data_IF_344507544467
#
_entry.id   IF_344507544467
#
_cell.length_a   1.000
_cell.length_b   1.000
_cell.length_c   1.000
_cell.angle_alpha   90.00
_cell.angle_beta   90.00
_cell.angle_gamma   90.00
#
_symmetry.space_group_name_H-M   'P 1'
#
loop_
_entity.id
_entity.type
_entity.pdbx_description
1 polymer ?
#
# COMPACT_ATOMS: atom_id res chain seq x y z
N UNK A 1 -13.98 4.04 -5.06
CA UNK A 1 -14.98 4.87 -4.06
C UNK A 1 -13.64 5.50 -3.18
N UNK A 2 -13.91 6.86 -3.37
CA UNK A 2 -13.17 8.11 -1.77
C UNK A 2 -13.11 6.99 -0.66
N UNK A 3 -12.56 6.26 0.85
CA UNK A 3 -12.55 5.74 1.72
C UNK A 3 -12.13 7.02 2.75
N UNK A 4 -11.57 8.10 2.93
CA UNK A 4 -11.53 9.03 3.75
C UNK A 4 -10.45 8.77 4.91
N UNK A 5 -10.04 7.82 4.50
CA UNK A 5 -9.07 7.03 5.22
C UNK A 5 -9.85 5.74 6.70
N UNK A 6 -11.06 5.92 6.56
CA UNK A 6 -11.62 5.01 7.20
C UNK A 6 -11.57 3.48 6.99
N UNK A 7 -11.22 2.86 7.63
CA UNK A 7 -11.08 1.60 7.77
C UNK A 7 -12.81 0.46 7.57
N UNK A 8 -13.23 1.28 8.49
CA UNK A 8 -14.60 0.25 8.28
C UNK A 8 -15.21 0.74 7.04
N UNK A 9 -15.19 2.14 6.53
CA UNK A 9 -15.60 2.62 5.18
C UNK A 9 -15.23 1.96 3.91
N UNK A 10 -14.08 1.11 4.04
CA UNK A 10 -13.42 0.65 3.54
C UNK A 10 -13.94 -1.06 3.58
N UNK A 11 -14.28 -1.78 4.14
CA UNK A 11 -15.06 -2.97 4.53
C UNK A 11 -16.15 -3.06 4.05
N UNK A 12 -16.86 -2.43 4.14
CA UNK A 12 -18.25 -1.96 3.45
C UNK A 12 -18.18 -1.74 2.17
N UNK A 13 -17.42 -0.78 1.30
CA UNK A 13 -17.34 -1.21 -0.18
C UNK A 13 -17.00 -2.09 -0.51
N UNK A 14 -15.89 -2.78 0.11
CA UNK A 14 -15.36 -4.13 -0.60
C UNK A 14 -16.62 -5.04 -0.34
N UNK A 15 -16.86 -5.11 0.32
CA UNK A 15 -18.26 -6.36 0.32
C UNK A 15 -19.13 -5.60 -0.49
N UNK A 16 -19.55 -4.49 -0.70
CA UNK A 16 -20.54 -3.92 -1.75
C UNK A 16 -20.11 -4.10 -3.07
N UNK A 17 -18.86 -4.91 -3.34
CA UNK A 17 -18.24 -4.81 -4.93
C UNK A 17 -18.69 -5.93 -5.04
N UNK A 18 -18.22 -6.77 -4.23
CA UNK A 18 -18.47 -8.43 -3.92
C UNK A 18 -19.82 -8.85 -4.08
N UNK A 19 -20.67 -8.27 -3.82
CA UNK A 19 -22.10 -8.54 -4.05
C UNK A 19 -23.02 -7.94 -5.34
N UNK A 20 -21.79 -7.24 -5.73
CA UNK A 20 -22.05 -6.58 -7.21
C UNK A 20 -21.63 -7.75 -8.33
N UNK A 21 -20.99 -8.52 -7.84
CA UNK A 21 -20.39 -9.67 -8.90
C UNK A 21 -19.43 -9.54 -9.61
N UNK A 22 -18.41 -7.75 -9.25
CA UNK A 22 -17.08 -7.80 -9.83
C UNK A 22 -16.27 -9.27 -10.13
N UNK A 23 -16.05 -8.91 -11.32
CA UNK A 23 -14.71 -9.68 -12.12
C UNK A 23 -13.47 -9.87 -11.63
N UNK A 24 -13.27 -8.49 -10.30
CA UNK A 24 -11.68 -8.41 -9.55
C UNK A 24 -11.75 -7.28 -8.89
N UNK A 25 -11.28 -7.34 -8.30
CA UNK A 25 -10.71 -5.62 -7.31
C UNK A 25 -9.42 -5.31 -7.11
N UNK A 26 -9.16 -4.00 -7.32
CA UNK A 26 -8.02 -3.25 -7.34
C UNK A 26 -8.02 -2.30 -6.18
N UNK A 27 -7.06 -2.69 -5.03
CA UNK A 27 -7.33 -2.18 -3.73
C UNK A 27 -5.71 -1.12 -3.20
N UNK A 28 -5.89 0.13 -3.45
CA UNK A 28 -4.83 0.99 -3.49
C UNK A 28 -4.61 1.15 -1.52
N UNK A 29 -5.63 0.67 -0.76
CA UNK A 29 -5.37 0.97 0.57
C UNK A 29 -5.40 -0.47 1.03
N UNK A 30 -4.85 -0.54 2.15
CA UNK A 30 -4.86 -1.91 3.06
C UNK A 30 -4.78 -1.17 4.43
N UNK A 31 -6.02 -2.32 5.18
CA UNK A 31 -5.78 -1.79 6.89
C UNK A 31 -5.24 -3.11 7.69
N UNK A 32 -5.50 -3.46 8.91
CA UNK A 32 -5.77 -4.73 9.29
C UNK A 32 -5.08 -5.97 8.36
N UNK A 33 -5.53 -5.89 6.95
CA UNK A 33 -5.89 -6.68 6.25
C UNK A 33 -6.56 -8.19 6.15
N UNK A 34 -7.28 -8.36 7.49
CA UNK A 34 -8.16 -9.32 8.10
C UNK A 34 -9.17 -9.78 7.11
N UNK A 35 -9.68 -8.64 6.33
CA UNK A 35 -11.09 -8.85 5.18
C UNK A 35 -10.35 -9.24 3.93
N UNK A 36 -9.35 -8.84 3.57
CA UNK A 36 -8.90 -8.44 2.35
C UNK A 36 -8.01 -10.29 2.77
N UNK A 37 -7.37 -10.37 3.49
CA UNK A 37 -6.83 -11.95 3.61
C UNK A 37 -8.37 -12.91 3.17
N UNK A 38 -9.30 -12.79 3.97
CA UNK A 38 -10.46 -13.65 3.68
C UNK A 38 -11.32 -13.68 2.62
N UNK A 39 -11.05 -12.33 1.53
CA UNK A 39 -11.44 -12.75 0.33
C UNK A 39 -10.57 -13.38 -0.83
N UNK A 40 -8.80 -12.67 -0.81
CA UNK A 40 -8.41 -13.68 -1.24
C UNK A 40 -8.30 -15.33 -0.92
N UNK A 41 -8.41 -15.47 0.52
CA UNK A 41 -8.55 -17.18 0.66
C UNK A 41 -9.64 -17.63 0.49
N UNK A 42 -10.93 -17.01 0.93
CA UNK A 42 -12.63 -17.49 0.51
C UNK A 42 -12.86 -16.97 -0.84
N UNK A 43 -12.53 -15.83 -1.19
CA UNK A 43 -13.32 -15.55 -2.58
C UNK A 43 -12.38 -16.10 -4.06
N UNK A 44 -13.40 -16.67 -5.18
CA UNK A 44 -12.86 -16.33 -6.73
C UNK A 44 -12.61 -15.34 -7.51
N UNK A 45 -12.53 -13.85 -6.24
CA UNK A 45 -12.35 -12.77 -7.38
C UNK A 45 -10.90 -12.44 -6.94
N UNK A 46 -10.25 -12.33 -8.43
CA UNK A 46 -8.58 -11.88 -8.27
C UNK A 46 -8.58 -10.49 -7.56
N UNK A 47 -7.44 -10.01 -6.98
CA UNK A 47 -7.21 -9.06 -5.94
C UNK A 47 -5.50 -8.56 -6.21
N UNK A 48 -5.85 -7.50 -6.92
CA UNK A 48 -4.41 -6.64 -6.86
C UNK A 48 -4.35 -5.29 -5.77
N UNK A 49 -3.07 -5.82 -5.26
CA UNK A 49 -3.20 -4.69 -4.30
C UNK A 49 -1.92 -3.69 -5.13
N UNK A 50 -2.57 -2.34 -4.79
CA UNK A 50 -1.69 -1.02 -5.55
C UNK A 50 -0.78 -0.03 -4.56
N UNK A 51 0.07 0.41 -4.51
CA UNK A 51 1.04 1.20 -3.67
C UNK A 51 1.63 0.40 -2.25
N UNK A 52 1.04 -0.75 -2.00
CA UNK A 52 1.11 -1.12 -0.29
C UNK A 52 1.40 -2.07 -1.16
N UNK A 53 1.56 -3.23 0.40
CA UNK A 53 1.72 -4.80 0.35
C UNK A 53 1.13 -5.08 1.92
N UNK A 54 0.16 -6.12 2.28
CA UNK A 54 -0.28 -5.96 3.38
C UNK A 54 0.31 -7.73 3.71
N UNK A 55 0.92 -7.68 4.90
CA UNK A 55 1.15 -8.80 5.23
C UNK A 55 -0.02 -9.80 5.85
N UNK A 56 0.59 -11.08 5.37
CA UNK A 56 -0.25 -12.23 5.58
C UNK A 56 -1.49 -12.46 4.57
N UNK A 57 -1.37 -11.48 3.35
CA UNK A 57 -2.23 -11.28 2.35
C UNK A 57 -1.58 -12.36 1.23
N UNK A 58 -1.78 -13.12 0.83
CA UNK A 58 -0.80 -13.79 -0.41
C UNK A 58 -1.35 -13.54 -1.95
N UNK A 59 -1.55 -12.22 -2.47
CA UNK A 59 -2.04 -11.90 -3.48
C UNK A 59 -0.96 -10.95 -4.32
N UNK A 60 -0.81 -10.83 -5.37
CA UNK A 60 -0.48 -9.75 -6.48
C UNK A 60 0.03 -8.27 -6.05
N UNK A 61 0.68 -7.84 -6.62
CA UNK A 61 1.17 -5.94 -5.80
C UNK A 61 1.82 -5.50 -6.75
N UNK A 62 1.02 -4.44 -6.70
CA UNK A 62 2.06 -3.25 -7.71
C UNK A 62 2.66 -1.79 -6.68
N UNK A 63 3.93 -2.49 -6.55
CA UNK A 63 4.65 -1.40 -5.77
C UNK A 63 5.74 -0.51 -6.55
N UNK A 64 5.89 0.24 -5.93
CA UNK A 64 7.32 1.28 -6.20
C UNK A 64 8.46 0.61 -5.16
N UNK A 65 9.97 0.55 -6.04
CA UNK A 65 10.76 0.39 -5.26
C UNK A 65 10.66 1.60 -4.16
N UNK A 66 10.69 1.79 -3.05
CA UNK A 66 10.79 3.24 -2.24
C UNK A 66 12.22 2.83 -1.64
N UNK A 67 12.76 1.99 -1.57
CA UNK A 67 13.83 1.98 -0.86
C UNK A 67 15.29 2.98 -1.87
N UNK A 68 15.13 2.11 -3.06
CA UNK A 68 16.17 2.27 -4.46
C UNK A 68 15.27 3.84 -4.22
N UNK A 69 13.96 4.52 -4.61
CA UNK A 69 13.58 5.75 -4.87
C UNK A 69 14.33 6.99 -3.63
N UNK A 70 13.91 6.74 -2.71
CA UNK A 70 15.12 7.72 -1.11
C UNK A 70 16.36 7.62 -2.00
N UNK A 71 16.79 6.43 -1.52
CA UNK A 71 18.38 6.64 -2.01
C UNK A 71 19.05 7.49 -3.16
N UNK A 72 18.29 7.43 -4.45
CA UNK A 72 18.60 7.63 -5.41
C UNK A 72 18.10 9.21 -5.68
N UNK A 73 17.18 10.08 -4.90
CA UNK A 73 16.90 11.11 -4.33
C UNK A 73 17.78 11.78 -3.05
N UNK A 74 17.90 11.18 -2.25
CA UNK A 74 19.32 11.42 -1.20
C UNK A 74 20.81 11.91 -2.12
N UNK A 75 20.98 10.70 -2.85
CA UNK A 75 22.28 10.38 -3.44
C UNK A 75 22.33 11.80 -4.83
N UNK A 76 21.30 12.07 -5.40
CA UNK A 76 21.02 13.49 -5.92
C UNK A 76 21.12 14.68 -5.77
N UNK A 77 21.21 14.96 -4.20
CA UNK A 77 20.82 16.21 -3.29
C UNK A 77 22.63 15.94 -2.58
N UNK A 78 22.92 15.42 -2.40
CA UNK A 78 24.31 14.73 -1.84
C UNK A 78 25.58 15.13 -3.18
N UNK A 79 25.57 14.38 -4.02
CA UNK A 79 25.80 15.18 -5.55
C UNK A 79 26.10 16.63 -5.97
N UNK A 80 24.85 17.49 -5.49
CA UNK A 80 24.72 18.68 -5.38
C UNK A 80 25.39 19.81 -4.22
N UNK A 81 25.98 18.79 -3.69
CA UNK A 81 26.68 19.44 -2.57
C UNK A 81 25.91 19.70 -1.01
N UNK A 82 24.95 19.23 -1.11
CA UNK A 82 23.62 19.30 0.49
C UNK A 82 24.41 18.19 1.65
N UNK A 83 24.46 18.79 2.57
CA UNK A 83 25.21 18.04 3.52
C UNK A 83 24.19 17.49 5.22
N UNK A 84 23.44 18.57 4.81
CA UNK A 84 22.33 18.49 6.03
C UNK A 84 20.88 18.39 5.26
N UNK A 85 20.49 17.16 5.19
CA UNK A 85 19.53 16.86 4.54
C UNK A 85 18.15 16.59 5.33
N UNK A 86 17.02 17.31 5.78
CA UNK A 86 15.67 17.13 6.36
C UNK A 86 14.86 15.62 5.50
N UNK A 87 14.26 14.85 6.61
CA UNK A 87 13.43 14.08 5.74
C UNK A 87 12.00 13.57 6.68
N UNK A 88 11.26 14.05 5.81
CA UNK A 88 9.67 14.39 6.92
C UNK A 88 8.66 13.35 6.08
N UNK A 89 8.26 12.57 7.09
CA UNK A 89 7.36 11.44 6.83
C UNK A 89 6.35 11.29 7.73
N UNK A 90 5.11 10.24 6.89
CA UNK A 90 3.79 10.11 8.06
C UNK A 90 4.27 8.54 8.71
N UNK A 91 3.18 8.20 9.16
CA UNK A 91 2.80 6.96 10.39
C UNK A 91 4.15 5.44 9.27
N UNK A 92 4.86 5.18 9.99
CA UNK A 92 6.38 4.42 9.57
C UNK A 92 5.38 3.21 9.65
N UNK A 93 4.27 2.84 9.77
CA UNK A 93 3.37 1.52 10.17
C UNK A 93 2.73 1.24 8.73
N UNK A 94 2.93 1.53 7.83
CA UNK A 94 2.68 1.12 5.97
C UNK A 94 3.39 1.30 5.26
N UNK A 95 4.24 -0.19 4.41
CA UNK A 95 4.75 -0.65 3.80
C UNK A 95 5.93 0.70 3.11
N UNK A 96 4.88 1.59 2.65
CA UNK A 96 5.96 2.65 1.45
C UNK A 96 7.13 3.88 2.69
N UNK A 97 6.15 3.55 3.64
CA UNK A 97 6.94 5.05 4.54
C UNK A 97 7.91 4.19 5.70
N UNK A 98 8.18 2.69 5.75
CA UNK A 98 9.00 2.23 6.00
C UNK A 98 10.36 2.29 5.10
N UNK A 99 9.92 1.25 4.27
CA UNK A 99 11.09 1.82 3.24
C UNK A 99 11.70 2.74 2.60
N UNK A 100 10.90 3.67 2.30
CA UNK A 100 11.68 5.06 1.97
C UNK A 100 12.48 5.58 3.41
N UNK A 101 12.39 5.20 4.18
CA UNK A 101 13.07 5.57 5.77
C UNK A 101 14.67 4.66 5.80
N UNK A 102 14.29 3.18 5.07
CA UNK A 102 15.70 2.18 5.39
C UNK A 102 16.50 2.27 3.84
N UNK A 103 15.75 3.20 3.05
CA UNK A 103 17.07 2.96 1.71
C UNK A 103 17.39 4.63 1.87
#
# INVERSE_FOLDING_TARGET
CCTDEDLNTQDDQIRLLLDRMVDGLIVARVGDGAILKRIVDDANVPVVLLDRVCEGVDTDAVVLDNQRAVFDAITYLIDLGHRRIGYISGSFDISPMHDRMTG
#
